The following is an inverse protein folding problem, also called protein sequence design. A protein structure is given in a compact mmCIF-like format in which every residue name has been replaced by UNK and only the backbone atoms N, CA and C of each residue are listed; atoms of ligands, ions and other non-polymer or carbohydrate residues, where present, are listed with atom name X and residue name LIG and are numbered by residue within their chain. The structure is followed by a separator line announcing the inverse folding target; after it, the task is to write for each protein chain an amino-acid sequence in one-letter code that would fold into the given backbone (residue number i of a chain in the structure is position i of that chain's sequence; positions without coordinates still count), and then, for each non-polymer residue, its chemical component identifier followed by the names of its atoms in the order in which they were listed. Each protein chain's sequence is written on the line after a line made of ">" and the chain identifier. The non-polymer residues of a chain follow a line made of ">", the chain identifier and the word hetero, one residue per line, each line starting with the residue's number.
data_IF_397463702410
#
_entry.id   IF_397463702410
#
_cell.length_a   1.000
_cell.length_b   1.000
_cell.length_c   1.000
_cell.angle_alpha   90.00
_cell.angle_beta   90.00
_cell.angle_gamma   90.00
#
_symmetry.space_group_name_H-M   'P 1'
#
loop_
_entity.id
_entity.type
_entity.pdbx_description
1 polymer ?
#
# COMPACT_ATOMS: atom_id res chain seq x y z
N UNK A 1 -41.91 -76.62 15.26
CA UNK A 1 -41.11 -75.93 15.90
C UNK A 1 -39.43 -75.39 15.22
N UNK A 2 -39.04 -74.17 15.16
CA UNK A 2 -39.99 -72.97 14.86
C UNK A 2 -38.77 -71.85 14.50
N UNK A 3 -39.37 -71.09 13.55
CA UNK A 3 -38.71 -69.67 13.39
C UNK A 3 -37.45 -69.38 12.48
N UNK A 4 -36.97 -68.47 12.44
CA UNK A 4 -37.16 -67.10 12.77
C UNK A 4 -37.24 -65.91 11.36
N UNK A 5 -37.60 -65.10 11.46
CA UNK A 5 -37.95 -63.78 10.63
C UNK A 5 -36.57 -62.81 11.12
N UNK A 6 -35.46 -62.86 10.14
CA UNK A 6 -33.76 -61.51 10.49
C UNK A 6 -34.38 -60.75 8.86
N UNK A 7 -35.11 -59.99 9.23
CA UNK A 7 -34.98 -58.18 9.49
C UNK A 7 -34.09 -57.57 8.79
N UNK A 8 -34.55 -56.30 7.60
CA UNK A 8 -33.43 -55.79 7.11
C UNK A 8 -32.89 -54.71 7.79
N UNK A 9 -31.41 -54.76 7.26
CA UNK A 9 -30.18 -53.93 7.94
C UNK A 9 -29.85 -52.89 7.12
N UNK A 10 -30.54 -51.89 6.42
CA UNK A 10 -30.55 -51.08 6.12
C UNK A 10 -28.85 -50.10 6.25
N UNK A 11 -28.08 -50.59 5.44
CA UNK A 11 -26.82 -49.60 5.94
C UNK A 11 -26.38 -48.27 5.67
N UNK A 12 -26.86 -47.93 6.99
CA UNK A 12 -26.96 -46.25 6.47
C UNK A 12 -24.70 -45.77 6.34
N UNK A 13 -24.65 -45.36 4.94
CA UNK A 13 -22.98 -45.08 4.98
C UNK A 13 -23.28 -43.82 5.38
N UNK A 14 -22.21 -43.24 5.89
CA UNK A 14 -22.36 -42.67 6.91
C UNK A 14 -21.02 -41.27 5.51
N UNK A 15 -21.12 -40.55 5.34
CA UNK A 15 -20.80 -39.60 4.23
C UNK A 15 -20.14 -38.56 5.25
N UNK A 16 -19.20 -38.96 5.23
CA UNK A 16 -18.09 -38.26 6.13
C UNK A 16 -17.49 -37.58 5.01
N UNK A 17 -18.23 -36.08 4.94
CA UNK A 17 -17.83 -35.24 3.83
C UNK A 17 -16.66 -34.05 4.75
N UNK A 18 -15.30 -34.44 4.56
CA UNK A 18 -14.30 -33.77 4.89
C UNK A 18 -13.80 -32.63 3.67
N UNK A 19 -14.76 -31.93 4.49
CA UNK A 19 -14.85 -30.08 4.04
C UNK A 19 -13.10 -29.89 4.46
N UNK A 20 -12.20 -30.12 3.97
CA UNK A 20 -11.11 -29.15 4.42
C UNK A 20 -11.52 -27.65 3.77
N UNK A 21 -11.80 -26.85 4.20
CA UNK A 21 -11.65 -25.52 4.12
C UNK A 21 -10.22 -25.29 3.40
N UNK A 22 -10.10 -24.34 2.72
CA UNK A 22 -8.04 -24.08 1.52
C UNK A 22 -7.84 -23.28 3.04
N UNK A 23 -6.78 -24.33 3.62
CA UNK A 23 -5.43 -23.19 4.69
C UNK A 23 -5.29 -22.16 3.70
N UNK A 24 -5.89 -20.57 4.14
CA UNK A 24 -5.55 -19.58 3.97
C UNK A 24 -4.11 -19.27 4.00
N UNK A 25 -3.44 -19.49 2.36
CA UNK A 25 -2.40 -19.23 2.54
C UNK A 25 -1.91 -18.07 2.87
N UNK A 26 -1.22 -17.89 4.01
CA UNK A 26 -0.73 -16.80 4.72
C UNK A 26 0.02 -15.86 3.84
N UNK A 27 -0.59 -15.24 3.03
CA UNK A 27 0.48 -14.49 2.36
C UNK A 27 2.17 -14.02 2.89
N UNK A 28 3.10 -14.81 2.42
CA UNK A 28 4.34 -14.19 3.58
C UNK A 28 4.17 -12.50 3.97
N UNK A 29 4.95 -12.71 4.96
CA UNK A 29 5.26 -10.60 5.25
C UNK A 29 6.52 -10.53 4.83
N UNK A 30 5.85 -8.74 4.19
CA UNK A 30 7.00 -8.41 3.47
C UNK A 30 7.85 -7.76 4.24
N UNK A 31 8.85 -7.18 3.60
CA UNK A 31 10.08 -6.33 4.50
C UNK A 31 9.53 -4.90 3.84
N UNK A 32 9.15 -3.64 4.48
CA UNK A 32 8.67 -2.62 3.93
C UNK A 32 9.67 -1.01 4.62
N UNK A 33 10.40 -0.99 3.70
CA UNK A 33 11.49 0.36 3.75
C UNK A 33 10.68 1.70 3.92
N UNK A 34 10.28 2.42 4.63
CA UNK A 34 9.54 4.00 4.59
C UNK A 34 10.30 4.79 4.66
N UNK A 35 10.80 5.56 3.54
CA UNK A 35 11.81 6.55 3.75
C UNK A 35 10.92 7.81 3.74
N UNK A 36 10.74 8.56 4.90
CA UNK A 36 9.67 9.70 5.40
C UNK A 36 8.71 9.28 6.19
N UNK A 37 9.14 9.10 7.49
CA UNK A 37 8.57 8.78 8.77
C UNK A 37 7.37 9.98 9.39
N UNK A 38 6.64 10.64 8.59
CA UNK A 38 6.21 11.54 9.15
C UNK A 38 4.65 11.12 9.55
N UNK A 39 3.46 12.17 8.77
CA UNK A 39 2.33 11.63 9.28
C UNK A 39 1.74 10.45 8.50
N UNK A 40 2.25 10.19 7.41
CA UNK A 40 1.82 8.87 5.92
C UNK A 40 2.33 8.06 6.70
N UNK A 41 3.51 8.53 6.46
CA UNK A 41 4.58 7.08 6.73
C UNK A 41 4.47 6.25 7.94
N UNK A 42 4.17 7.21 9.35
CA UNK A 42 3.68 6.22 10.65
C UNK A 42 2.60 6.20 10.56
N UNK A 43 1.61 6.39 10.13
CA UNK A 43 -0.08 5.81 9.84
C UNK A 43 0.63 4.66 9.01
N UNK A 44 0.72 4.37 7.94
CA UNK A 44 1.26 3.27 7.83
C UNK A 44 2.13 2.09 7.70
N UNK A 45 2.96 2.77 8.58
CA UNK A 45 3.84 1.86 9.42
C UNK A 45 2.90 1.25 10.21
N UNK A 46 2.36 1.56 11.17
CA UNK A 46 1.06 0.92 11.86
C UNK A 46 0.43 -0.32 11.00
N UNK A 47 -0.21 0.26 10.14
CA UNK A 47 -1.21 -0.79 9.57
C UNK A 47 -0.41 -2.10 9.18
N UNK A 48 0.84 -1.58 8.57
CA UNK A 48 1.30 -2.74 7.81
C UNK A 48 2.11 -3.54 8.79
N UNK A 49 2.41 -3.00 10.12
CA UNK A 49 2.96 -4.00 11.40
C UNK A 49 2.08 -4.84 12.31
N UNK A 50 0.71 -4.11 12.09
CA UNK A 50 -0.53 -4.77 12.55
C UNK A 50 -1.18 -5.85 11.71
N UNK A 51 -1.10 -5.41 9.84
CA UNK A 51 -1.02 -6.47 9.21
C UNK A 51 -0.05 -7.61 9.64
N UNK A 52 0.73 -7.54 9.99
CA UNK A 52 2.05 -8.70 9.80
C UNK A 52 3.36 -8.74 9.48
N UNK A 53 3.89 -7.58 8.61
CA UNK A 53 4.80 -7.20 7.91
C UNK A 53 5.87 -6.75 8.73
N UNK A 54 6.90 -6.39 8.21
CA UNK A 54 8.35 -6.16 8.85
C UNK A 54 8.32 -4.85 8.39
N UNK A 55 8.78 -3.73 9.39
CA UNK A 55 8.68 -2.44 8.58
C UNK A 55 10.34 -2.17 8.96
N UNK A 56 10.62 -1.25 8.58
CA UNK A 56 12.03 -0.23 8.95
C UNK A 56 11.95 1.30 8.95
N UNK A 57 11.23 2.01 9.77
CA UNK A 57 11.15 3.21 9.58
C UNK A 57 12.16 4.11 9.28
N UNK A 58 11.90 5.24 8.68
CA UNK A 58 13.34 6.50 8.26
C UNK A 58 13.44 7.93 8.78
N UNK A 59 14.43 8.16 9.06
CA UNK A 59 14.33 9.63 9.03
C UNK A 59 15.68 9.64 8.98
N UNK A 60 16.15 10.92 8.49
CA UNK A 60 17.72 12.05 8.98
C UNK A 60 18.37 11.77 10.32
N UNK A 61 16.77 11.86 11.06
CA UNK A 61 17.28 11.95 12.35
C UNK A 61 16.86 10.43 12.86
N UNK A 62 17.29 9.27 13.24
CA UNK A 62 16.34 8.14 13.40
C UNK A 62 16.45 8.10 14.78
N UNK A 63 16.77 8.52 15.52
CA UNK A 63 16.93 8.68 17.24
C UNK A 63 15.62 9.57 17.56
N UNK A 64 15.00 9.88 16.59
CA UNK A 64 13.83 10.58 16.78
C UNK A 64 12.39 9.65 16.49
N UNK A 65 12.38 8.40 16.33
CA UNK A 65 11.71 7.91 15.96
C UNK A 65 11.58 6.50 16.66
N UNK A 66 12.27 6.87 17.87
CA UNK A 66 12.26 5.62 18.81
C UNK A 66 11.18 5.58 19.58
N UNK A 67 10.29 6.32 20.23
CA UNK A 67 9.02 6.00 20.59
C UNK A 67 8.07 5.73 19.50
N UNK A 68 8.07 5.80 18.47
CA UNK A 68 7.02 5.41 17.27
C UNK A 68 7.66 3.27 17.23
N UNK A 69 9.02 3.25 17.42
CA UNK A 69 10.00 1.75 17.39
C UNK A 69 9.07 1.32 18.57
N UNK A 70 8.92 1.81 19.49
CA UNK A 70 8.93 0.97 21.10
C UNK A 70 7.13 0.90 21.24
N UNK A 71 6.80 1.43 20.04
CA UNK A 71 5.18 0.96 19.92
C UNK A 71 4.68 0.27 18.73
N UNK A 72 5.67 0.07 18.02
CA UNK A 72 5.75 -0.99 16.81
C UNK A 72 5.99 -2.60 17.33
N UNK A 73 6.61 -2.34 18.05
CA UNK A 73 7.38 -3.22 19.01
C UNK A 73 8.16 -4.87 17.82
N UNK A 74 8.26 -5.39 17.74
CA UNK A 74 9.34 -6.34 17.25
C UNK A 74 9.49 -6.68 15.80
N UNK A 75 8.38 -5.96 14.86
CA UNK A 75 7.64 -5.54 13.36
C UNK A 75 8.97 -5.22 13.17
N UNK A 76 9.24 -3.65 14.02
CA UNK A 76 9.26 -2.47 13.57
C UNK A 76 10.89 -2.12 13.72
N UNK A 77 11.25 -1.75 12.58
CA UNK A 77 13.13 -1.01 12.81
C UNK A 77 13.64 0.06 12.64
N UNK A 78 14.08 0.89 13.27
CA UNK A 78 14.34 1.89 12.96
C UNK A 78 16.14 2.42 12.21
N UNK A 79 15.68 3.26 11.17
CA UNK A 79 17.46 3.37 10.53
C UNK A 79 17.12 4.51 9.72
N UNK A 80 18.21 4.83 8.95
CA UNK A 80 18.28 5.83 8.08
C UNK A 80 17.72 5.86 6.37
N UNK A 81 17.24 6.49 6.06
CA UNK A 81 16.86 6.33 4.97
C UNK A 81 17.28 5.59 3.76
N UNK A 82 18.94 5.10 3.88
CA UNK A 82 19.53 4.51 3.13
C UNK A 82 19.84 3.06 3.90
N UNK A 83 19.46 2.59 5.15
CA UNK A 83 19.30 1.58 5.63
C UNK A 83 17.80 1.36 5.55
N UNK A 84 16.53 1.88 5.75
CA UNK A 84 15.39 1.26 4.97
C UNK A 84 14.87 1.02 3.27
N UNK A 85 16.11 1.76 2.39
CA UNK A 85 16.37 1.36 0.86
C UNK A 85 16.61 0.28 0.83
N UNK A 86 17.51 -0.28 1.61
CA UNK A 86 18.72 -1.55 1.68
C UNK A 86 17.11 -2.48 2.54
N UNK A 87 16.77 -1.90 3.31
CA UNK A 87 15.83 -3.55 4.10
C UNK A 87 14.42 -3.98 3.26
N UNK A 88 13.62 -2.65 2.88
CA UNK A 88 13.04 -3.07 2.19
C UNK A 88 12.85 -4.18 0.78
N UNK A 89 11.96 -4.69 0.45
CA UNK A 89 11.87 -5.25 -0.52
C UNK A 89 10.60 -4.40 -1.59
N UNK A 90 9.72 -3.78 -0.53
CA UNK A 90 8.75 -2.78 -1.19
C UNK A 90 9.36 -1.27 -0.44
N UNK A 91 9.13 -0.43 -1.02
CA UNK A 91 9.58 1.07 -0.28
C UNK A 91 8.14 1.97 -0.57
N UNK A 92 8.11 2.67 0.90
CA UNK A 92 6.90 3.01 0.75
C UNK A 92 7.67 4.49 0.83
N UNK A 93 8.01 5.93 -0.46
CA UNK A 93 8.15 7.13 -0.32
C UNK A 93 7.12 8.23 0.03
N UNK A 94 7.12 8.33 1.20
CA UNK A 94 6.45 9.64 2.04
C UNK A 94 7.42 10.92 2.76
N UNK A 95 8.08 11.36 1.22
CA UNK A 95 8.67 12.43 1.69
C UNK A 95 7.84 13.78 1.41
N UNK A 96 8.41 15.40 1.58
CA UNK A 96 8.28 16.48 0.79
C UNK A 96 8.24 16.17 -0.18
N UNK A 97 7.76 16.48 -1.35
CA UNK A 97 7.40 15.73 -3.06
C UNK A 97 8.77 16.62 -3.52
N UNK A 98 9.52 17.97 -3.42
CA UNK A 98 10.95 18.55 -3.32
C UNK A 98 12.10 17.96 -2.93
N UNK A 99 11.98 17.03 -1.87
CA UNK A 99 13.00 15.87 -1.53
C UNK A 99 12.98 14.62 -2.72
N UNK A 100 12.00 14.14 -3.77
CA UNK A 100 12.07 12.83 -4.31
C UNK A 100 13.45 12.92 -4.93
N UNK A 101 13.69 14.34 -5.74
CA UNK A 101 14.85 13.89 -6.67
C UNK A 101 16.34 13.72 -5.93
N UNK A 102 16.55 14.46 -4.70
CA UNK A 102 17.34 13.65 -3.73
C UNK A 102 17.44 12.17 -3.51
N UNK A 103 16.19 11.78 -3.09
CA UNK A 103 16.36 10.20 -2.89
C UNK A 103 16.67 9.56 -3.46
N UNK A 104 15.66 9.80 -4.51
CA UNK A 104 16.29 9.02 -6.34
C UNK A 104 18.08 9.03 -6.77
N UNK A 105 18.50 10.09 -6.40
CA UNK A 105 20.05 10.34 -6.34
C UNK A 105 21.04 9.49 -5.74
N UNK A 106 20.44 9.62 -4.08
CA UNK A 106 21.20 9.11 -2.93
C UNK A 106 21.24 8.06 -2.90
N UNK A 107 20.08 6.86 -3.12
CA UNK A 107 19.70 5.78 -3.01
C UNK A 107 19.20 4.94 -4.00
N UNK A 108 20.14 5.61 -5.54
CA UNK A 108 19.28 4.93 -6.69
C UNK A 108 19.92 3.19 -6.74
N UNK A 109 21.06 3.35 -5.98
CA UNK A 109 21.56 1.51 -5.58
C UNK A 109 20.81 0.65 -5.31
N UNK A 110 20.03 1.29 -4.23
CA UNK A 110 19.25 0.55 -3.02
C UNK A 110 17.80 0.51 -3.74
N UNK A 111 17.19 1.04 -4.54
CA UNK A 111 16.04 1.26 -5.26
C UNK A 111 16.07 0.64 -5.85
N UNK A 112 17.03 0.49 -6.75
CA UNK A 112 17.19 -0.19 -8.34
C UNK A 112 16.33 -1.31 -8.74
N UNK A 113 15.41 -1.55 -9.14
CA UNK A 113 14.65 -2.88 -9.82
C UNK A 113 13.04 -3.03 -8.69
N UNK A 114 13.32 -2.68 -7.59
CA UNK A 114 11.86 -2.38 -6.16
C UNK A 114 11.28 -1.36 -6.48
N UNK A 115 10.15 -2.41 -6.29
CA UNK A 115 8.63 -1.80 -6.04
C UNK A 115 8.87 -0.60 -5.01
N UNK A 116 8.45 0.56 -5.74
CA UNK A 116 8.62 1.86 -4.88
C UNK A 116 7.07 2.07 -4.88
N UNK A 117 5.92 2.49 -3.82
CA UNK A 117 4.45 3.22 -3.32
C UNK A 117 5.16 4.86 -3.31
N UNK A 118 4.61 5.43 -4.38
CA UNK A 118 4.72 6.96 -4.20
C UNK A 118 3.10 7.79 -3.92
N UNK A 119 3.05 8.27 -2.47
CA UNK A 119 2.55 9.11 -1.93
C UNK A 119 2.85 10.81 -1.80
N UNK A 120 3.83 11.25 -2.69
CA UNK A 120 3.85 12.17 -2.71
C UNK A 120 2.93 13.06 -3.67
N UNK A 121 2.86 14.38 -3.01
CA UNK A 121 2.16 15.22 -3.97
C UNK A 121 2.90 16.51 -4.09
N UNK A 122 3.12 17.01 -5.35
CA UNK A 122 4.28 17.92 -5.52
C UNK A 122 2.78 19.51 -5.63
N UNK A 123 3.66 20.72 -4.74
CA UNK A 123 3.30 21.82 -3.78
C UNK A 123 3.83 22.71 -4.35
N UNK A 124 3.52 23.59 -5.08
CA UNK A 124 4.52 24.36 -5.71
C UNK A 124 4.88 25.59 -4.35
N UNK A 125 3.73 26.06 -3.30
CA UNK A 125 3.93 26.76 -2.32
C UNK A 125 5.40 26.70 -1.80
N UNK A 126 5.47 25.24 -1.22
CA UNK A 126 6.42 24.49 -1.00
C UNK A 126 7.40 23.94 -1.42
N UNK A 127 7.26 22.97 -2.48
CA UNK A 127 8.47 22.79 -3.64
C UNK A 127 9.12 23.22 -4.22
N UNK A 128 8.84 24.61 -4.91
CA UNK A 128 9.09 25.75 -6.16
C UNK A 128 8.77 25.16 -7.39
N UNK A 129 9.40 25.76 -8.15
CA UNK A 129 9.22 25.42 -9.92
C UNK A 129 8.84 23.68 -10.46
N UNK A 130 9.84 22.92 -9.42
CA UNK A 130 9.96 21.39 -9.78
C UNK A 130 8.33 21.06 -9.42
N UNK A 131 7.75 21.59 -8.71
CA UNK A 131 6.79 21.53 -8.08
C UNK A 131 5.39 21.63 -9.46
N UNK A 132 5.71 22.90 -9.92
CA UNK A 132 4.89 23.06 -10.99
C UNK A 132 4.70 22.40 -12.17
N UNK A 133 5.92 22.12 -12.75
CA UNK A 133 6.42 21.35 -13.64
C UNK A 133 5.67 20.02 -13.60
N UNK A 134 5.92 19.25 -12.08
CA UNK A 134 5.54 18.06 -11.85
C UNK A 134 3.65 18.31 -11.70
N UNK A 135 3.32 19.22 -11.68
CA UNK A 135 1.71 19.28 -11.47
C UNK A 135 1.09 19.23 -13.04
N UNK A 136 1.72 19.77 -13.87
CA UNK A 136 1.89 20.27 -14.94
C UNK A 136 1.79 18.83 -16.18
N UNK A 137 2.79 18.00 -15.92
CA UNK A 137 3.36 16.94 -16.19
C UNK A 137 2.02 15.80 -15.88
N UNK A 138 2.16 15.90 -14.11
CA UNK A 138 1.52 14.66 -13.79
C UNK A 138 2.24 14.46 -12.65
N UNK A 139 1.86 13.84 -11.39
CA UNK A 139 3.06 13.68 -10.62
C UNK A 139 3.30 12.31 -10.63
N UNK A 140 2.45 11.17 -11.71
CA UNK A 140 3.18 10.19 -11.88
C UNK A 140 4.44 9.81 -12.75
N UNK A 141 4.31 10.61 -13.86
CA UNK A 141 5.62 10.60 -14.78
C UNK A 141 6.54 11.28 -14.61
N UNK A 142 6.27 12.51 -13.37
CA UNK A 142 7.79 13.58 -13.22
C UNK A 142 7.90 12.43 -12.39
N UNK A 143 7.56 12.19 -10.97
CA UNK A 143 8.18 10.95 -10.27
C UNK A 143 8.79 10.11 -10.69
N UNK A 144 8.53 9.51 -12.00
CA UNK A 144 9.67 8.41 -12.64
C UNK A 144 10.41 9.54 -12.83
N UNK A 145 10.90 10.20 -13.76
CA UNK A 145 11.98 11.02 -14.28
C UNK A 145 13.19 11.47 -12.70
N UNK A 146 12.69 11.32 -11.50
CA UNK A 146 13.56 11.22 -10.29
C UNK A 146 13.53 10.09 -9.72
N UNK A 147 13.06 8.90 -9.98
CA UNK A 147 13.08 7.69 -9.97
C UNK A 147 13.28 6.36 -10.99
N UNK A 148 14.47 6.79 -11.41
CA UNK A 148 14.65 5.75 -12.71
C UNK A 148 14.93 4.23 -12.45
N UNK A 149 14.74 3.43 -12.65
CA UNK A 149 14.92 2.25 -12.30
C UNK A 149 14.56 1.18 -11.58
N UNK A 150 13.03 2.33 -11.13
CA UNK A 150 12.44 1.30 -9.76
C UNK A 150 11.42 1.43 -10.38
N UNK A 151 10.08 0.20 -9.69
CA UNK A 151 9.19 -0.30 -10.15
C UNK A 151 7.93 0.82 -9.43
N UNK A 152 7.85 1.81 -10.05
CA UNK A 152 7.03 2.61 -9.43
C UNK A 152 5.25 3.00 -9.68
N UNK A 153 5.02 3.23 -8.56
CA UNK A 153 3.30 3.24 -8.14
C UNK A 153 2.67 4.01 -7.67
N UNK A 154 1.88 4.85 -8.08
CA UNK A 154 1.34 5.88 -7.44
C UNK A 154 0.50 4.88 -6.32
N UNK A 155 0.26 5.39 -5.52
CA UNK A 155 -0.37 5.02 -4.29
C UNK A 155 -0.37 6.00 -2.69
N UNK A 156 -1.85 5.96 -2.30
CA UNK A 156 -1.79 6.39 -0.86
C UNK A 156 -1.57 8.07 -0.94
N UNK A 157 -1.32 8.60 -2.08
CA UNK A 157 -1.40 10.14 -2.44
C UNK A 157 -2.96 10.81 -2.30
N UNK A 158 -3.77 10.18 -2.59
CA UNK A 158 -5.07 10.55 -2.10
C UNK A 158 -5.69 10.08 -1.53
N UNK A 159 -5.51 9.95 -0.38
CA UNK A 159 -6.07 9.87 1.34
C UNK A 159 -5.09 10.66 2.25
N UNK A 160 -5.59 10.85 3.29
CA UNK A 160 -5.57 11.90 4.18
C UNK A 160 -4.65 11.41 5.46
N UNK A 161 -3.52 11.72 6.11
CA UNK A 161 -2.84 10.79 7.26
C UNK A 161 -4.47 10.55 8.46
N UNK A 162 -4.93 11.34 8.93
CA UNK A 162 -5.95 11.30 9.65
C UNK A 162 -7.32 10.44 9.08
N UNK A 163 -7.46 10.39 7.75
CA UNK A 163 -7.98 9.42 7.22
C UNK A 163 -7.79 7.63 7.53
N UNK A 164 -6.26 7.72 7.03
CA UNK A 164 -5.47 6.60 7.38
C UNK A 164 -5.26 6.09 8.45
N UNK A 165 -5.46 6.68 9.77
CA UNK A 165 -5.82 6.01 11.00
C UNK A 165 -7.01 6.00 11.35
N UNK A 166 -8.12 7.28 10.91
CA UNK A 166 -9.68 6.54 11.85
C UNK A 166 -10.35 6.15 10.84
N UNK A 167 -10.21 5.75 9.49
CA UNK A 167 -11.20 5.13 8.66
C UNK A 167 -10.36 3.55 7.94
N UNK A 168 -9.38 2.85 8.31
CA UNK A 168 -8.71 1.54 8.13
C UNK A 168 -10.00 1.10 8.92
N UNK A 169 -9.61 -0.29 8.08
CA UNK A 169 -10.94 -1.55 8.74
C UNK A 169 -12.27 -1.20 9.05
N UNK A 170 -12.91 0.03 8.24
CA UNK A 170 -13.67 0.41 9.08
C UNK A 170 -14.85 -0.54 8.80
N UNK A 171 -16.00 -0.53 9.30
CA UNK A 171 -17.11 -1.31 9.13
C UNK A 171 -17.91 -0.92 7.73
N UNK A 172 -18.24 -1.70 6.70
CA UNK A 172 -18.91 -1.12 5.53
C UNK A 172 -18.27 -1.21 4.63
N UNK A 173 -18.93 -0.64 3.66
CA UNK A 173 -17.67 -0.25 2.61
C UNK A 173 -16.53 0.41 2.67
N UNK A 174 -15.26 0.00 2.64
CA UNK A 174 -14.03 0.70 2.97
C UNK A 174 -13.84 1.87 2.05
N UNK A 175 -13.10 2.79 2.09
CA UNK A 175 -12.57 3.78 1.06
C UNK A 175 -11.53 3.46 0.68
N UNK A 176 -11.59 4.16 -0.62
CA UNK A 176 -10.86 3.52 -1.66
C UNK A 176 -9.44 4.01 -1.94
N UNK A 177 -8.41 3.47 -2.59
CA UNK A 177 -6.96 3.87 -2.42
C UNK A 177 -6.98 3.91 -4.32
N UNK A 178 -6.64 4.48 -5.35
CA UNK A 178 -6.74 4.92 -6.22
C UNK A 178 -5.04 3.74 -6.73
N UNK A 179 -4.52 3.54 -7.59
CA UNK A 179 -3.24 2.94 -8.06
C UNK A 179 -3.61 2.91 -9.35
N UNK A 180 -2.00 3.64 -10.06
CA UNK A 180 -1.49 3.77 -11.01
C UNK A 180 0.12 3.46 -11.28
N UNK A 181 0.37 2.19 -12.45
CA UNK A 181 1.66 1.69 -12.37
C UNK A 181 1.82 1.79 -13.85
N UNK A 182 2.86 1.38 -14.62
CA UNK A 182 3.21 0.14 -16.05
C UNK A 182 3.64 -0.88 -15.32
N UNK A 183 4.07 -1.22 -14.63
CA UNK A 183 4.36 -2.67 -13.89
C UNK A 183 3.60 -3.30 -13.28
N UNK A 184 2.61 -4.50 -14.40
CA UNK A 184 0.98 -5.19 -13.56
C UNK A 184 1.62 -5.72 -12.23
N UNK A 185 2.85 -6.30 -12.34
CA UNK A 185 3.03 -7.16 -10.87
C UNK A 185 3.72 -6.63 -9.25
N UNK A 186 3.83 -5.14 -9.98
CA UNK A 186 4.24 -4.17 -8.76
C UNK A 186 2.67 -3.44 -8.14
N UNK A 187 1.95 -3.38 -9.64
CA UNK A 187 0.54 -3.03 -9.30
C UNK A 187 -0.16 -3.89 -8.05
N UNK A 188 -0.19 -5.25 -8.28
CA UNK A 188 -0.33 -6.26 -7.37
C UNK A 188 0.13 -6.26 -5.99
N UNK A 189 1.07 -6.32 -5.94
CA UNK A 189 2.14 -5.76 -4.84
C UNK A 189 1.53 -4.85 -3.72
N UNK A 190 1.42 -3.40 -4.68
CA UNK A 190 0.76 -2.38 -4.18
C UNK A 190 -0.72 -2.24 -3.54
N UNK A 191 -1.60 -2.99 -4.71
CA UNK A 191 -3.16 -3.65 -4.50
C UNK A 191 -3.03 -4.69 -2.83
N UNK A 192 -1.98 -5.48 -2.43
CA UNK A 192 -1.91 -6.08 -1.55
C UNK A 192 -1.64 -5.23 0.37
N UNK A 193 -0.56 -4.35 -0.39
CA UNK A 193 -0.23 -3.56 0.88
C UNK A 193 -1.48 -2.37 1.37
N UNK A 194 -2.40 -1.95 0.26
CA UNK A 194 -3.64 -1.37 0.58
C UNK A 194 -4.64 -2.29 0.95
N UNK A 195 -4.76 -3.29 0.81
CA UNK A 195 -5.85 -4.31 1.28
C UNK A 195 -5.27 -4.47 2.84
N UNK A 196 -4.15 -4.66 3.14
CA UNK A 196 -3.47 -4.90 4.44
C UNK A 196 -3.66 -3.90 5.22
N UNK A 197 -3.51 -2.69 5.01
CA UNK A 197 -3.61 -1.04 5.43
C UNK A 197 -4.81 -1.09 6.19
N UNK A 198 -6.13 -2.06 5.27
CA UNK A 198 -7.61 -1.76 5.93
C UNK A 198 -8.00 -0.90 4.82
N UNK A 199 -8.12 -0.76 3.69
CA UNK A 199 -8.80 0.17 2.41
C UNK A 199 -8.59 -0.80 1.47
N UNK A 200 -9.41 -0.10 -0.05
CA UNK A 200 -10.01 -0.92 -0.85
C UNK A 200 -9.05 -0.71 -2.61
N UNK A 201 -8.36 -1.06 -2.75
CA UNK A 201 -7.19 -0.87 -3.94
C UNK A 201 -8.54 -1.29 -5.34
N UNK A 202 -8.30 0.40 -6.06
CA UNK A 202 -8.53 0.09 -6.97
C UNK A 202 -7.86 0.78 -8.41
N UNK A 203 -7.12 -0.28 -8.81
CA UNK A 203 -6.49 0.23 -10.21
C UNK A 203 -6.95 0.83 -11.55
N UNK A 204 -6.67 2.05 -11.58
CA UNK A 204 -7.17 2.91 -12.27
C UNK A 204 -6.23 2.89 -14.01
N UNK A 205 -5.04 2.44 -13.77
CA UNK A 205 -4.54 1.84 -15.07
C UNK A 205 -2.80 2.45 -15.19
N UNK A 206 -2.82 2.85 -16.56
CA UNK A 206 -0.90 3.27 -16.88
C UNK A 206 -0.47 4.12 -15.72
N UNK A 207 0.84 4.18 -15.74
CA UNK A 207 1.19 5.21 -15.00
C UNK A 207 0.66 6.78 -15.39
N UNK A 208 0.65 7.32 -16.32
CA UNK A 208 -0.19 8.53 -16.62
C UNK A 208 -1.83 8.23 -16.19
N UNK A 209 -2.13 7.44 -16.39
CA UNK A 209 -3.36 7.79 -15.59
C UNK A 209 -3.41 8.38 -14.27
N UNK A 210 -2.53 8.64 -13.54
CA UNK A 210 -2.19 9.21 -12.00
C UNK A 210 -2.45 10.43 -12.10
N UNK A 211 -2.81 10.87 -13.10
CA UNK A 211 -3.35 12.27 -13.46
C UNK A 211 -4.70 12.31 -12.80
N UNK A 212 -5.71 11.88 -13.23
CA UNK A 212 -7.09 11.50 -12.63
C UNK A 212 -6.88 11.46 -10.77
N UNK A 213 -6.09 11.05 -10.04
CA UNK A 213 -6.18 10.88 -8.49
C UNK A 213 -5.20 11.80 -8.09
N UNK A 214 -4.06 12.93 -8.58
CA UNK A 214 -3.19 13.69 -8.31
C UNK A 214 -4.31 14.69 -7.36
N UNK A 215 -3.09 15.59 -6.43
CA UNK A 215 -4.10 15.84 -5.56
C UNK A 215 -4.67 16.68 -5.48
N UNK A 216 -4.49 17.85 -6.90
CA UNK A 216 -5.58 18.80 -7.16
C UNK A 216 -6.88 18.22 -8.16
N UNK A 217 -7.27 16.80 -8.23
CA UNK A 217 -8.30 16.12 -8.66
C UNK A 217 -9.73 16.25 -8.11
N UNK A 218 -9.20 16.68 -6.67
CA UNK A 218 -10.64 16.53 -5.81
C UNK A 218 -10.78 15.43 -5.45
N UNK A 219 -10.11 14.38 -5.94
CA UNK A 219 -10.30 12.60 -5.62
C UNK A 219 -10.14 12.69 -4.16
N UNK A 220 -9.13 12.91 -3.63
CA UNK A 220 -8.77 13.48 -1.80
C UNK A 220 -9.55 13.75 -1.22
N UNK A 221 -10.54 15.00 -1.63
CA UNK A 221 -11.20 15.59 -0.60
C UNK A 221 -12.82 14.89 -0.49
N UNK A 222 -12.87 14.05 -1.49
CA UNK A 222 -14.28 13.29 -1.79
C UNK A 222 -14.25 12.21 -0.98
N UNK A 223 -12.93 11.18 -0.61
CA UNK A 223 -13.11 10.21 0.09
C UNK A 223 -13.71 8.87 -0.28
N UNK A 224 -13.44 9.16 -1.75
CA UNK A 224 -15.27 7.80 -2.18
C UNK A 224 -14.70 6.54 -1.37
N UNK A 225 -15.51 5.77 -1.68
CA UNK A 225 -15.72 4.35 -1.85
C UNK A 225 -14.93 3.72 -2.86
N UNK A 226 -14.35 2.26 -3.16
CA UNK A 226 -14.74 1.76 -4.61
C UNK A 226 -15.18 1.79 -5.64
N UNK A 227 -16.41 1.76 -4.63
CA UNK A 227 -17.60 2.05 -6.35
C UNK A 227 -17.72 3.68 -6.60
N UNK A 228 -17.62 4.28 -5.67
CA UNK A 228 -17.52 5.50 -5.95
C UNK A 228 -16.54 6.18 -6.93
N UNK A 229 -15.44 5.57 -6.43
CA UNK A 229 -14.20 6.30 -7.16
C UNK A 229 -14.31 5.44 -8.74
N UNK A 230 -14.60 4.25 -8.79
CA UNK A 230 -14.60 3.97 -9.79
C UNK A 230 -15.80 4.63 -11.37
N UNK A 231 -17.24 5.19 -10.40
CA UNK A 231 -17.75 5.88 -10.93
C UNK A 231 -17.80 7.44 -11.20
N UNK A 232 -16.41 7.81 -10.50
CA UNK A 232 -16.13 9.23 -10.37
C UNK A 232 -14.88 9.19 -11.91
N UNK A 233 -14.33 8.29 -11.78
CA UNK A 233 -13.29 8.01 -12.55
C UNK A 233 -13.74 7.31 -14.14
N UNK A 234 -15.33 6.84 -14.16
CA UNK A 234 -15.24 6.05 -15.16
C UNK A 234 -15.11 4.65 -15.88
N UNK A 235 -14.64 4.25 -14.65
CA UNK A 235 -13.56 2.92 -14.67
C UNK A 235 -15.17 1.84 -14.77
N UNK A 236 -15.09 1.02 -15.51
CA UNK A 236 -15.92 -0.13 -14.92
C UNK A 236 -15.50 -1.34 -13.85
N UNK A 237 -16.47 -1.71 -13.32
CA UNK A 237 -17.01 -1.88 -12.46
C UNK A 237 -16.02 -3.34 -11.75
#
# INVERSE_FOLDING_TARGET
>A
MPRLLHRFAAALGLLVLLGGAPALVQAEALRIGIIGTGNIGSALARLWVEAGHEVMISSRNPERLQPLADELGERARVGTPREAAAFGEVIMLAVPYGATPQVGRDYATELAGKVVLDAGNPRPGRDGPMAEAAVEMGAGLASQQFLPGVRLVRAFNAISAHNLRSQAHRSGEKLAIPLAADDEAALQVAARLVTDAGFDPVIVGPLVSAKSFDFNSGVSARMPTARELRELLGLQP
#
